data_IF_691619058580
#
_entry.id   IF_691619058580
#
_cell.length_a   1.000
_cell.length_b   1.000
_cell.length_c   1.000
_cell.angle_alpha   90.00
_cell.angle_beta   90.00
_cell.angle_gamma   90.00
#
_symmetry.space_group_name_H-M   'P 1'
#
loop_
_entity.id
_entity.type
_entity.pdbx_description
1 polymer ?
#
# COMPACT_ATOMS: atom_id res chain seq x y z
N UNK A 1 4.32 39.00 27.00
CA UNK A 1 3.56 39.05 25.78
C UNK A 1 3.92 37.77 25.25
N UNK A 2 3.73 36.37 25.27
CA UNK A 2 4.62 35.19 24.85
C UNK A 2 3.46 35.20 23.80
N UNK A 3 3.45 35.04 22.73
CA UNK A 3 2.88 34.59 21.46
C UNK A 3 3.12 32.91 21.40
N UNK A 4 1.86 32.34 21.69
CA UNK A 4 2.08 30.95 21.76
C UNK A 4 1.97 30.54 19.74
N UNK A 5 3.30 30.49 19.23
CA UNK A 5 3.62 30.21 17.86
C UNK A 5 2.48 28.60 17.63
N UNK A 6 1.54 28.16 17.67
CA UNK A 6 0.62 27.68 17.16
C UNK A 6 0.46 27.05 15.73
N UNK A 7 1.57 26.40 15.42
CA UNK A 7 1.52 25.78 13.71
C UNK A 7 0.25 25.40 13.86
N UNK A 8 -0.82 25.35 13.30
CA UNK A 8 -1.71 24.20 13.30
C UNK A 8 -0.99 23.52 12.15
N UNK A 9 -0.69 21.42 13.69
CA UNK A 9 0.12 20.74 12.70
C UNK A 9 -1.14 19.96 11.72
N UNK A 10 -0.40 19.87 10.82
CA UNK A 10 -1.31 19.63 9.64
C UNK A 10 -1.07 17.69 10.24
N UNK A 11 -2.30 17.39 10.45
CA UNK A 11 -2.39 15.65 10.61
C UNK A 11 -1.79 15.37 9.36
N UNK A 12 -1.08 14.33 9.37
CA UNK A 12 -0.62 13.34 8.56
C UNK A 12 -1.47 12.18 8.10
N UNK A 13 -2.48 11.99 7.72
CA UNK A 13 -3.08 10.56 7.84
C UNK A 13 -2.12 9.44 7.07
N UNK A 14 -1.89 8.20 8.26
CA UNK A 14 -0.89 7.10 7.36
C UNK A 14 -1.94 6.27 7.43
N UNK A 15 -1.77 5.17 6.39
CA UNK A 15 -2.53 3.90 5.93
C UNK A 15 -1.25 2.97 5.51
N UNK A 16 -1.99 1.27 5.99
CA UNK A 16 -1.66 0.25 6.26
C UNK A 16 -2.13 -0.38 4.74
N UNK A 17 -1.39 -0.67 3.53
CA UNK A 17 -2.32 -1.54 2.38
C UNK A 17 -1.35 -2.83 2.87
N UNK A 18 -2.20 -3.95 2.92
CA UNK A 18 -1.80 -5.33 3.17
C UNK A 18 -1.80 -5.70 2.09
N UNK A 19 -0.90 -6.02 1.56
CA UNK A 19 -0.09 -6.78 0.32
C UNK A 19 0.16 -8.29 0.28
N UNK A 20 0.12 -8.98 -0.69
CA UNK A 20 0.97 -10.61 -0.63
C UNK A 20 1.96 -10.43 -1.91
N UNK A 21 2.86 -10.81 -1.45
CA UNK A 21 4.34 -10.99 -2.31
C UNK A 21 3.67 -12.21 -3.59
N UNK A 22 4.35 -11.44 -4.72
CA UNK A 22 3.87 -12.95 -5.68
C UNK A 22 5.02 -13.68 -5.65
N UNK A 23 5.86 -13.80 -5.35
CA UNK A 23 6.84 -14.81 -5.68
C UNK A 23 6.67 -15.98 -4.15
N UNK A 24 6.87 -15.58 -3.24
CA UNK A 24 6.48 -16.05 -2.19
C UNK A 24 5.67 -15.82 -1.73
N UNK A 25 4.12 -15.65 -1.25
CA UNK A 25 2.93 -15.42 -0.95
C UNK A 25 3.02 -15.44 0.19
N UNK A 26 3.65 -14.48 1.24
CA UNK A 26 3.96 -14.27 2.37
C UNK A 26 2.81 -13.08 2.60
N UNK A 27 2.49 -12.50 3.96
CA UNK A 27 1.60 -11.07 3.50
C UNK A 27 3.06 -9.93 4.00
N UNK A 28 2.63 -8.84 3.70
CA UNK A 28 3.71 -7.91 3.65
C UNK A 28 2.69 -5.96 4.07
N UNK A 29 3.09 -5.69 5.06
CA UNK A 29 2.35 -4.05 5.38
C UNK A 29 3.29 -2.89 3.97
N UNK A 30 2.28 -2.16 3.56
CA UNK A 30 3.04 -0.80 2.95
C UNK A 30 2.43 0.14 3.19
N UNK A 31 3.06 0.93 3.74
CA UNK A 31 3.13 2.06 4.41
C UNK A 31 2.99 3.23 3.60
N UNK A 32 1.64 3.80 3.73
CA UNK A 32 1.53 4.98 3.19
C UNK A 32 0.14 6.39 3.31
N UNK A 33 1.29 7.32 2.93
CA UNK A 33 0.73 8.95 3.75
C UNK A 33 0.13 9.80 2.81
N UNK A 34 -1.07 10.16 3.37
CA UNK A 34 -1.64 11.22 2.36
C UNK A 34 -1.13 12.69 2.35
N UNK A 35 -0.28 12.77 1.35
CA UNK A 35 0.46 14.35 1.10
C UNK A 35 -0.70 15.25 1.06
N UNK A 36 -1.75 15.29 0.64
CA UNK A 36 -3.19 15.76 0.18
C UNK A 36 -4.26 15.12 0.10
N UNK A 37 -5.80 15.99 0.07
CA UNK A 37 -6.80 15.00 -0.07
C UNK A 37 -7.04 13.99 -0.96
N UNK A 38 -6.30 13.71 -2.05
CA UNK A 38 -6.31 12.77 -3.00
C UNK A 38 -5.11 11.86 -3.54
N UNK A 39 -4.31 12.52 -3.16
CA UNK A 39 -2.63 11.57 -3.14
C UNK A 39 -2.38 10.96 -2.00
N UNK A 40 -1.56 9.89 -2.07
CA UNK A 40 -1.23 9.07 -0.75
C UNK A 40 0.09 8.99 -2.09
N UNK A 41 1.38 8.72 -0.98
CA UNK A 41 2.50 8.35 -1.44
C UNK A 41 3.05 7.27 -0.36
N UNK A 42 2.91 5.90 -0.96
CA UNK A 42 4.02 4.55 0.07
C UNK A 42 5.37 4.98 -0.24
N UNK A 43 5.94 5.01 0.62
CA UNK A 43 7.05 5.38 1.01
C UNK A 43 8.08 4.20 1.95
N UNK A 44 7.41 2.90 2.67
CA UNK A 44 8.03 2.10 3.76
C UNK A 44 7.28 0.66 3.43
N UNK A 45 7.68 -0.55 3.30
CA UNK A 45 7.32 -1.73 3.05
C UNK A 45 7.98 -2.92 4.54
N UNK A 46 7.64 -3.92 5.37
CA UNK A 46 7.60 -4.24 6.20
C UNK A 46 6.99 -6.03 6.53
N UNK A 47 7.46 -6.98 6.92
CA UNK A 47 7.04 -8.00 7.13
C UNK A 47 6.10 -7.80 8.14
N UNK A 48 4.76 -8.48 7.33
CA UNK A 48 3.33 -8.49 8.26
C UNK A 48 3.29 -9.84 8.83
N UNK A 49 2.87 -10.70 10.17
CA UNK A 49 1.70 -12.10 10.20
C UNK A 49 0.39 -11.93 10.11
N UNK A 50 -0.32 -12.94 10.08
CA UNK A 50 -1.43 -12.92 9.55
C UNK A 50 -2.51 -12.77 10.80
N UNK A 51 -1.82 -12.69 12.21
CA UNK A 51 -2.33 -13.00 13.39
C UNK A 51 -2.44 -11.16 13.32
N UNK A 52 -1.51 -10.31 13.10
CA UNK A 52 -1.59 -9.31 13.41
C UNK A 52 -2.37 -8.30 11.92
N UNK A 53 -2.41 -8.86 11.05
CA UNK A 53 -3.72 -8.12 10.50
C UNK A 53 -4.88 -8.36 10.98
N UNK A 54 -5.23 -9.38 10.87
CA UNK A 54 -6.50 -9.72 11.90
C UNK A 54 -7.17 -9.01 13.22
N UNK A 55 -5.51 -8.77 13.75
CA UNK A 55 -5.97 -8.10 15.17
C UNK A 55 -6.55 -6.41 15.22
N UNK A 56 -5.29 -5.95 14.08
CA UNK A 56 -5.36 -4.29 13.97
C UNK A 56 -6.20 -3.88 13.02
N UNK A 57 -7.11 -5.06 12.52
CA UNK A 57 -8.28 -4.87 11.47
C UNK A 57 -7.72 -3.97 9.92
N UNK A 58 -6.50 -4.07 9.59
CA UNK A 58 -5.55 -3.54 8.39
C UNK A 58 -6.49 -3.19 7.21
N UNK A 59 -7.39 -4.82 7.02
CA UNK A 59 -8.00 -5.54 5.96
C UNK A 59 -9.52 -4.32 5.95
N UNK A 60 -9.86 -2.92 7.33
CA UNK A 60 -11.35 -2.75 6.89
C UNK A 60 -11.89 -1.39 6.48
N UNK A 61 -10.48 -0.29 6.33
CA UNK A 61 -10.55 0.73 5.45
C UNK A 61 -10.71 0.78 4.25
N UNK A 62 -11.18 1.71 3.68
CA UNK A 62 -11.17 1.77 1.96
C UNK A 62 -10.98 3.10 1.85
N UNK A 63 -9.68 3.40 1.13
CA UNK A 63 -9.10 4.78 0.68
C UNK A 63 -9.40 4.91 -0.50
N UNK A 64 -9.92 6.32 -1.50
CA UNK A 64 -9.77 6.63 -2.66
C UNK A 64 -8.67 7.31 -2.85
N UNK A 65 -8.06 7.51 -3.96
CA UNK A 65 -7.12 8.41 -4.45
C UNK A 65 -6.29 8.18 -5.25
N UNK A 66 -5.04 9.23 -5.78
CA UNK A 66 -4.28 8.84 -6.46
C UNK A 66 -2.61 7.91 -5.47
N UNK A 67 -2.56 6.63 -5.90
CA UNK A 67 -1.48 6.26 -5.48
C UNK A 67 -0.06 6.25 -6.00
N UNK A 68 0.87 7.08 -5.33
CA UNK A 68 1.88 7.00 -6.01
C UNK A 68 2.87 6.39 -4.70
N UNK A 69 4.28 5.25 -5.60
CA UNK A 69 5.18 5.25 -5.00
C UNK A 69 6.55 6.01 -4.98
N UNK A 70 7.17 6.12 -3.59
CA UNK A 70 7.95 7.05 -3.43
C UNK A 70 8.99 6.47 -3.92
N UNK A 71 10.13 7.12 -4.92
CA UNK A 71 11.63 6.89 -4.68
C UNK A 71 12.27 6.25 -3.81
N UNK A 72 12.15 6.47 -3.15
CA UNK A 72 12.48 6.04 -1.24
C UNK A 72 11.91 4.72 -1.32
N UNK A 73 10.85 4.13 -1.84
CA UNK A 73 10.49 2.99 -1.01
C UNK A 73 11.11 1.72 -1.46
N UNK A 74 11.28 0.72 -0.65
CA UNK A 74 12.28 0.08 -1.07
C UNK A 74 12.03 -1.28 -1.51
N UNK A 75 10.61 -1.31 -2.08
CA UNK A 75 10.14 -2.67 -2.76
C UNK A 75 9.49 -3.94 -1.45
N UNK A 76 8.83 -4.95 -2.24
CA UNK A 76 8.73 -5.76 -1.34
C UNK A 76 9.70 -6.50 -0.45
N UNK A 77 9.60 -6.71 0.89
CA UNK A 77 10.24 -7.03 2.21
C UNK A 77 10.82 -8.84 1.45
N UNK A 78 10.16 -9.13 0.60
CA UNK A 78 10.51 -10.75 0.65
C UNK A 78 10.99 -10.67 -0.86
N UNK A 79 10.79 -10.50 -1.87
CA UNK A 79 11.83 -10.63 -3.36
C UNK A 79 12.17 -9.31 -3.62
N UNK A 80 11.91 -8.02 -3.39
CA UNK A 80 12.50 -7.14 -4.17
C UNK A 80 12.02 -6.47 -5.05
N UNK A 81 10.54 -7.09 -5.31
CA UNK A 81 9.95 -6.05 -6.31
C UNK A 81 9.26 -5.15 -6.00
N UNK A 82 9.61 -4.14 -7.13
CA UNK A 82 9.55 -2.26 -6.62
C UNK A 82 8.50 -1.44 -7.05
N UNK A 83 6.80 -2.58 -7.29
CA UNK A 83 5.97 -2.16 -7.78
C UNK A 83 5.23 -2.66 -7.27
N UNK A 84 3.44 -2.39 -7.32
CA UNK A 84 2.31 -3.36 -6.39
C UNK A 84 1.23 -2.92 -7.48
N UNK A 85 0.81 -3.98 -7.42
CA UNK A 85 -0.77 -3.81 -8.31
C UNK A 85 -2.27 -4.42 -7.31
N UNK A 86 -2.93 -3.17 -7.77
CA UNK A 86 -4.35 -3.86 -6.91
C UNK A 86 -5.19 -4.88 -8.24
N UNK A 87 -5.56 -6.02 -7.60
CA UNK A 87 -6.36 -6.94 -8.48
C UNK A 87 -7.79 -6.65 -8.36
N UNK A 88 -8.52 -6.74 -9.74
CA UNK A 88 -10.13 -6.63 -9.31
C UNK A 88 -10.60 -7.39 -8.46
N UNK A 89 -9.87 -8.49 -7.63
CA UNK A 89 -10.48 -9.57 -6.29
C UNK A 89 -10.54 -8.31 -4.85
N UNK A 90 -9.90 -6.88 -5.59
CA UNK A 90 -9.89 -6.40 -4.22
C UNK A 90 -8.49 -6.08 -3.47
N UNK A 91 -7.53 -6.88 -3.77
CA UNK A 91 -6.16 -6.83 -3.44
C UNK A 91 -4.53 -6.77 -3.71
N UNK A 92 -4.18 -5.93 -3.24
CA UNK A 92 -2.73 -5.68 -3.52
C UNK A 92 -2.03 -6.71 -3.36
N UNK A 93 -0.71 -6.69 -4.55
CA UNK A 93 0.51 -7.49 -4.34
C UNK A 93 1.74 -7.20 -4.84
N UNK A 94 2.78 -7.36 -4.89
CA UNK A 94 3.63 -6.53 -5.36
C UNK A 94 4.18 -6.76 -6.54
N UNK A 95 4.74 -6.27 -7.56
CA UNK A 95 4.70 -7.00 -8.75
C UNK A 95 6.53 -5.88 -9.08
N UNK A 96 6.75 -6.87 -10.14
CA UNK A 96 7.94 -6.16 -11.12
C UNK A 96 7.90 -5.44 -12.25
N UNK A 97 8.26 -3.79 -11.90
CA UNK A 97 7.70 -2.89 -12.82
C UNK A 97 7.80 -3.61 -14.28
N UNK A 98 8.97 -4.16 -14.51
CA UNK A 98 9.70 -4.75 -16.08
C UNK A 98 8.95 -6.29 -15.93
N UNK A 99 8.18 -6.53 -15.47
CA UNK A 99 6.96 -7.50 -16.03
C UNK A 99 5.83 -6.98 -16.82
N UNK A 100 5.51 -7.67 -18.18
CA UNK A 100 4.35 -7.64 -18.56
C UNK A 100 2.92 -7.92 -17.89
N UNK A 101 3.03 -9.29 -17.66
CA UNK A 101 1.87 -10.03 -17.44
C UNK A 101 2.48 -10.01 -15.38
N UNK A 102 1.29 -9.94 -15.27
CA UNK A 102 0.85 -9.96 -13.33
C UNK A 102 -0.16 -11.04 -13.47
N UNK A 103 0.51 -12.00 -12.34
CA UNK A 103 -0.23 -13.03 -11.98
C UNK A 103 -0.62 -12.71 -10.52
N UNK A 104 -2.20 -12.75 -10.05
CA UNK A 104 -2.49 -12.50 -8.48
C UNK A 104 -2.33 -13.93 -7.83
N UNK A 105 -1.22 -13.71 -7.22
CA UNK A 105 -1.55 -14.50 -5.91
C UNK A 105 -2.44 -14.80 -4.65
N UNK A 106 -3.33 -14.17 -4.83
CA UNK A 106 -4.71 -14.21 -4.17
C UNK A 106 -5.79 -15.33 -5.18
N UNK A 107 -5.95 -14.78 -6.31
CA UNK A 107 -7.26 -15.57 -6.71
C UNK A 107 -6.88 -15.96 -8.26
N UNK A 108 -5.42 -16.15 -8.75
CA UNK A 108 -4.97 -16.20 -9.57
C UNK A 108 -5.00 -15.61 -10.73
N UNK A 109 -6.11 -14.32 -11.02
CA UNK A 109 -6.08 -13.94 -12.53
C UNK A 109 -4.76 -13.36 -12.75
N UNK A 110 -4.60 -13.63 -14.43
CA UNK A 110 -3.75 -13.33 -14.80
C UNK A 110 -4.04 -12.05 -16.36
N UNK A 111 -2.69 -11.39 -16.42
CA UNK A 111 -3.08 -10.60 -17.65
C UNK A 111 -2.58 -8.99 -17.75
N UNK A 112 -1.99 -8.10 -18.67
CA UNK A 112 -1.34 -7.46 -18.49
C UNK A 112 -2.44 -6.04 -18.01
N UNK A 113 -1.25 -5.29 -17.30
CA UNK A 113 -1.85 -4.54 -16.16
C UNK A 113 -2.50 -3.07 -17.19
N UNK A 114 -3.58 -2.31 -16.36
CA UNK A 114 -4.37 -1.69 -16.76
C UNK A 114 -4.55 -0.16 -16.48
N UNK A 115 -3.73 0.82 -16.86
CA UNK A 115 -3.40 1.92 -16.38
C UNK A 115 -3.04 2.17 -14.52
N UNK A 116 -3.27 3.52 -14.03
CA UNK A 116 -3.02 3.74 -12.50
C UNK A 116 -4.32 3.29 -11.62
N UNK A 117 -3.98 3.02 -10.32
CA UNK A 117 -4.82 2.62 -9.61
C UNK A 117 -5.47 3.74 -8.83
N UNK A 118 -6.81 4.16 -8.65
CA UNK A 118 -7.48 5.15 -8.77
C UNK A 118 -8.06 5.06 -7.08
N UNK A 119 -8.39 3.48 -7.07
CA UNK A 119 -8.87 3.16 -5.61
C UNK A 119 -8.29 1.79 -4.90
N UNK A 120 -8.12 1.72 -3.93
CA UNK A 120 -8.24 0.91 -3.11
C UNK A 120 -8.22 0.64 -1.42
N UNK A 121 -8.36 -0.83 -1.30
CA UNK A 121 -8.19 -0.48 0.32
C UNK A 121 -7.51 -1.03 0.99
N UNK A 122 -7.35 0.14 2.37
CA UNK A 122 -6.17 0.06 3.00
C UNK A 122 -6.57 -0.24 4.65
N UNK A 123 -5.77 -0.09 5.13
CA UNK A 123 -5.59 -0.53 7.25
C UNK A 123 -5.25 1.00 7.58
N UNK A 124 -6.00 1.68 8.75
CA UNK A 124 -5.57 2.62 9.59
C UNK A 124 -4.38 1.97 10.32
N UNK A 125 -3.69 3.03 10.90
CA UNK A 125 -2.57 2.72 12.05
C UNK A 125 -3.34 3.54 12.82
N UNK A 126 -4.09 3.21 14.82
CA UNK A 126 -4.68 3.84 15.33
C UNK A 126 -3.56 4.21 16.50
#
# INVERSE_FOLDING_TARGET
>A
MIENNDKPQKKIKVGIIIAKCSKFKELFGIRTENINNDNWVSNWAFKIKEDVVKREGYDKTKIAGSFLISPEYPGCPYCGNNNYVYCCCGKVSCHNSNEEIFTCPWCGNSGPLSGPVTEMDIGSDR
#
